data_IF_930976184290
#
_entry.id   IF_930976184290
#
_cell.length_a   1.000
_cell.length_b   1.000
_cell.length_c   1.000
_cell.angle_alpha   90.00
_cell.angle_beta   90.00
_cell.angle_gamma   90.00
#
_symmetry.space_group_name_H-M   'P 1'
#
loop_
_entity.id
_entity.type
_entity.pdbx_description
1 polymer ?
#
# COMPACT_ATOMS: atom_id res chain seq x y z
N UNK A 1 -3.71 -12.40 -4.34
CA UNK A 1 -4.98 -12.82 -4.33
C UNK A 1 -5.28 -14.53 -5.06
N UNK A 2 -6.88 -14.61 -4.65
CA UNK A 2 -7.20 -16.38 -5.19
C UNK A 2 -7.88 -16.15 -6.00
N UNK A 3 -7.72 -16.78 -6.71
CA UNK A 3 -8.91 -16.63 -8.20
C UNK A 3 -8.84 -18.40 -8.63
N UNK A 4 -9.70 -18.84 -8.71
CA UNK A 4 -9.79 -20.58 -9.53
C UNK A 4 -8.77 -21.14 -9.12
N UNK A 5 -8.58 -21.36 -8.08
CA UNK A 5 -7.54 -22.26 -7.03
C UNK A 5 -6.24 -21.95 -7.46
N UNK A 6 -6.14 -20.64 -7.83
CA UNK A 6 -4.83 -19.99 -8.49
C UNK A 6 -4.25 -19.04 -7.33
N UNK A 7 -3.30 -18.45 -6.92
CA UNK A 7 -2.74 -17.62 -6.52
C UNK A 7 -2.14 -17.04 -7.37
N UNK A 8 -2.53 -15.67 -7.01
CA UNK A 8 -1.91 -14.35 -8.15
C UNK A 8 -0.97 -13.89 -6.99
N UNK A 9 0.75 -13.16 -7.58
CA UNK A 9 0.86 -12.46 -6.96
C UNK A 9 1.71 -11.10 -7.98
N UNK A 10 1.18 -10.47 -7.75
CA UNK A 10 1.80 -9.15 -8.01
C UNK A 10 2.63 -8.41 -7.57
N UNK A 11 4.00 -8.01 -7.95
CA UNK A 11 5.51 -7.64 -7.05
C UNK A 11 6.08 -6.11 -8.15
N UNK A 12 6.33 -5.35 -7.40
CA UNK A 12 7.13 -4.38 -8.23
C UNK A 12 8.48 -5.41 -8.51
N UNK A 13 9.03 -4.85 -9.54
CA UNK A 13 10.17 -4.83 -10.31
C UNK A 13 10.89 -3.78 -10.90
N UNK A 14 12.12 -3.36 -10.73
CA UNK A 14 12.93 -2.03 -11.32
C UNK A 14 13.67 -2.85 -12.26
N UNK A 15 13.95 -1.51 -13.01
CA UNK A 15 15.13 -1.93 -14.21
C UNK A 15 16.61 -1.80 -13.80
N UNK A 16 17.88 -2.09 -13.82
CA UNK A 16 18.81 -1.01 -13.86
C UNK A 16 19.26 0.20 -13.53
N UNK A 17 19.49 0.59 -12.94
CA UNK A 17 20.06 1.59 -12.97
C UNK A 17 20.25 2.47 -14.34
N UNK A 18 21.17 1.66 -15.12
CA UNK A 18 21.81 1.97 -16.20
C UNK A 18 20.88 1.70 -17.71
N UNK A 19 19.85 1.67 -17.06
CA UNK A 19 18.42 1.31 -18.42
C UNK A 19 18.05 2.87 -18.72
N UNK A 20 17.85 2.89 -20.39
CA UNK A 20 17.53 3.91 -20.73
C UNK A 20 16.53 4.66 -20.58
N UNK A 21 15.65 4.07 -20.24
CA UNK A 21 14.18 4.40 -19.58
C UNK A 21 14.49 4.85 -18.22
N UNK A 22 14.88 5.81 -17.63
CA UNK A 22 14.48 6.68 -16.26
C UNK A 22 15.21 5.84 -14.98
N UNK A 23 16.40 5.38 -14.96
CA UNK A 23 17.08 4.72 -14.27
C UNK A 23 16.41 4.50 -12.80
N UNK A 24 16.25 3.01 -12.97
CA UNK A 24 15.34 2.17 -11.95
C UNK A 24 14.03 2.70 -11.76
N UNK A 25 13.27 2.58 -13.46
CA UNK A 25 11.39 2.69 -13.71
C UNK A 25 10.84 1.23 -12.95
N UNK A 26 10.37 1.62 -12.46
CA UNK A 26 8.87 0.46 -11.56
C UNK A 26 8.15 0.09 -12.32
N UNK A 27 8.20 -1.13 -12.39
CA UNK A 27 6.68 -1.65 -13.15
C UNK A 27 5.97 -2.77 -11.99
N UNK A 28 4.91 -3.22 -13.03
CA UNK A 28 4.17 -4.32 -11.54
C UNK A 28 4.37 -5.44 -12.16
N UNK A 29 5.19 -6.57 -11.86
CA UNK A 29 4.72 -7.82 -12.59
C UNK A 29 3.99 -8.62 -11.90
N UNK A 30 3.66 -10.17 -12.40
CA UNK A 30 2.53 -10.95 -12.22
C UNK A 30 3.18 -12.24 -12.22
N UNK A 31 3.12 -13.25 -11.47
CA UNK A 31 3.34 -14.55 -11.00
C UNK A 31 2.38 -15.05 -10.67
N UNK A 32 2.05 -16.46 -11.15
CA UNK A 32 0.77 -17.01 -10.68
C UNK A 32 1.22 -18.75 -9.69
N UNK A 33 0.56 -19.18 -9.39
CA UNK A 33 1.55 -20.62 -8.82
C UNK A 33 -0.46 -21.11 -8.37
N UNK A 34 0.01 -22.90 -8.55
CA UNK A 34 -1.39 -23.63 -8.12
C UNK A 34 -0.93 -24.29 -6.89
N UNK A 35 -0.04 -23.87 -6.60
CA UNK A 35 0.45 -24.73 -4.96
C UNK A 35 1.09 -23.40 -4.06
N UNK A 36 0.79 -22.27 -4.26
CA UNK A 36 1.32 -21.27 -3.23
C UNK A 36 2.70 -21.27 -3.55
N UNK A 37 3.68 -21.94 -3.58
CA UNK A 37 4.90 -22.35 -3.47
C UNK A 37 6.16 -22.12 -4.81
N UNK A 38 5.98 -22.85 -5.89
CA UNK A 38 6.08 -22.47 -6.92
C UNK A 38 5.68 -21.03 -8.14
N UNK A 39 6.23 -20.09 -8.17
CA UNK A 39 5.34 -19.26 -9.08
C UNK A 39 6.26 -19.70 -10.22
N UNK A 40 4.77 -19.04 -11.13
CA UNK A 40 5.53 -18.74 -12.66
C UNK A 40 5.48 -17.01 -13.32
N UNK A 41 6.44 -16.93 -13.24
CA UNK A 41 6.21 -14.87 -13.82
C UNK A 41 5.51 -15.15 -15.02
N UNK A 42 5.01 -13.89 -15.37
CA UNK A 42 4.82 -13.52 -16.99
C UNK A 42 5.58 -13.10 -17.60
N UNK A 43 5.67 -13.03 -18.62
CA UNK A 43 6.93 -12.65 -19.43
C UNK A 43 7.08 -10.96 -19.71
N UNK A 44 6.26 -10.54 -19.45
CA UNK A 44 5.98 -9.05 -19.48
C UNK A 44 5.47 -8.16 -18.11
N UNK A 45 5.50 -7.02 -17.74
CA UNK A 45 4.72 -6.34 -16.94
C UNK A 45 3.33 -5.88 -17.06
N UNK A 46 2.56 -5.98 -16.10
CA UNK A 46 1.30 -5.81 -16.27
C UNK A 46 0.58 -4.03 -16.45
N UNK A 47 1.52 -3.35 -15.33
CA UNK A 47 1.16 -2.12 -15.04
C UNK A 47 2.80 -1.60 -15.11
N UNK A 48 3.24 -0.65 -15.72
CA UNK A 48 4.33 0.12 -16.21
C UNK A 48 4.09 1.81 -16.65
N UNK A 49 4.43 2.63 -16.65
CA UNK A 49 4.44 3.96 -17.40
C UNK A 49 4.16 3.86 -19.05
N UNK A 50 3.58 4.27 -19.77
CA UNK A 50 3.27 4.09 -20.70
C UNK A 50 3.07 5.40 -21.35
N UNK A 51 2.73 5.52 -22.80
CA UNK A 51 2.31 6.67 -23.64
C UNK A 51 1.12 6.83 -23.92
N UNK A 52 0.55 7.14 -22.09
CA UNK A 52 -1.05 6.93 -22.22
C UNK A 52 -1.15 8.39 -21.37
N UNK A 53 -2.42 8.92 -20.83
CA UNK A 53 -3.18 10.04 -20.51
C UNK A 53 -2.33 9.92 -18.65
N UNK A 54 -1.80 9.19 -18.25
CA UNK A 54 -1.35 8.84 -16.57
C UNK A 54 0.37 8.80 -16.93
N UNK A 55 1.15 9.21 -18.55
CA UNK A 55 2.72 9.44 -18.38
C UNK A 55 3.06 10.87 -17.31
N UNK A 56 2.00 11.46 -17.26
CA UNK A 56 2.39 12.56 -16.79
C UNK A 56 2.60 12.51 -14.80
N UNK A 57 2.02 11.19 -14.14
CA UNK A 57 1.85 11.12 -12.70
C UNK A 57 3.22 9.78 -12.94
N UNK A 58 3.54 8.70 -13.59
CA UNK A 58 4.14 7.51 -13.56
C UNK A 58 5.42 7.62 -14.59
N UNK A 59 5.81 8.93 -15.31
CA UNK A 59 6.99 8.57 -15.79
C UNK A 59 7.99 9.78 -15.40
N UNK A 60 9.47 9.33 -15.26
CA UNK A 60 9.89 7.89 -15.68
C UNK A 60 10.20 7.24 -14.69
N UNK A 61 9.57 7.63 -13.33
CA UNK A 61 10.03 6.85 -12.09
C UNK A 61 8.91 5.68 -12.28
N UNK A 62 7.78 5.65 -12.32
CA UNK A 62 7.04 4.36 -12.65
C UNK A 62 5.74 4.28 -11.78
N UNK A 63 5.36 2.69 -11.51
CA UNK A 63 4.65 2.30 -11.05
C UNK A 63 5.31 1.66 -9.59
N UNK A 64 4.47 1.51 -8.64
CA UNK A 64 5.22 1.02 -7.42
C UNK A 64 4.09 0.35 -6.44
N UNK A 65 4.31 -0.23 -5.66
CA UNK A 65 3.35 -1.29 -4.27
C UNK A 65 2.09 -1.56 -4.37
N UNK A 66 2.26 -2.28 -5.66
CA UNK A 66 0.74 -2.57 -5.73
C UNK A 66 -0.29 -3.71 -4.37
N UNK A 67 -1.20 -2.86 -4.15
CA UNK A 67 -1.96 -3.65 -3.62
C UNK A 67 -3.41 -3.30 -4.01
N UNK A 68 -4.10 -5.03 -3.68
CA UNK A 68 -5.36 -5.38 -4.52
C UNK A 68 -6.51 -6.18 -3.75
N UNK A 69 -7.59 -5.29 -4.57
CA UNK A 69 -8.54 -6.18 -3.69
C UNK A 69 -9.98 -6.12 -4.51
N UNK A 70 -10.65 -7.22 -4.18
CA UNK A 70 -11.78 -7.47 -5.09
C UNK A 70 -12.85 -6.58 -5.02
N UNK A 71 -14.11 -5.99 -5.53
CA UNK A 71 -15.39 -5.14 -5.62
C UNK A 71 -15.87 -6.23 -5.42
N UNK A 72 -17.08 -5.74 -4.88
CA UNK A 72 -18.50 -6.50 -4.65
C UNK A 72 -19.16 -7.15 -6.35
N UNK A 73 -18.59 -6.57 -6.90
CA UNK A 73 -19.11 -7.11 -8.78
C UNK A 73 -18.28 -7.81 -8.99
N UNK A 74 -17.16 -8.08 -8.26
CA UNK A 74 -15.56 -9.30 -8.90
C UNK A 74 -14.89 -8.61 -9.41
N UNK A 75 -14.94 -7.05 -9.80
CA UNK A 75 -13.76 -6.39 -10.52
C UNK A 75 -12.35 -6.42 -9.59
N UNK A 76 -11.18 -5.88 -10.29
CA UNK A 76 -10.07 -5.97 -9.25
C UNK A 76 -9.64 -4.78 -9.34
N UNK A 77 -9.72 -4.04 -7.98
CA UNK A 77 -8.85 -2.75 -8.15
C UNK A 77 -7.20 -2.65 -7.34
N UNK A 78 -6.60 -2.11 -7.81
CA UNK A 78 -4.94 -1.58 -7.00
C UNK A 78 -5.29 -0.65 -6.99
N UNK A 79 -4.10 -0.88 -5.49
CA UNK A 79 -3.72 0.62 -5.35
C UNK A 79 -2.15 0.31 -5.35
N UNK A 80 -1.50 1.28 -5.89
CA UNK A 80 -0.14 1.90 -6.22
C UNK A 80 0.07 2.95 -6.32
N UNK A 81 1.91 3.01 -6.30
CA UNK A 81 2.02 4.64 -6.45
C UNK A 81 2.60 4.72 -7.39
N UNK A 82 1.81 5.92 -8.34
CA UNK A 82 2.71 6.27 -9.35
C UNK A 82 3.88 7.59 -9.00
N UNK A 83 4.77 7.39 -9.63
CA UNK A 83 6.05 8.00 -9.47
C UNK A 83 6.46 8.55 -10.49
N UNK A 84 7.16 10.15 -10.70
CA UNK A 84 7.46 10.98 -11.81
C UNK A 84 8.61 11.89 -11.43
N UNK A 85 9.11 11.02 -10.89
CA UNK A 85 10.77 11.30 -10.21
C UNK A 85 10.54 12.89 -9.33
N UNK A 86 9.18 13.49 -9.03
CA UNK A 86 9.11 14.76 -8.54
C UNK A 86 8.44 14.62 -7.84
N UNK A 87 6.82 13.81 -7.43
CA UNK A 87 5.88 13.38 -6.50
C UNK A 87 5.64 12.08 -6.68
N UNK A 88 5.34 11.36 -5.07
CA UNK A 88 4.73 10.24 -5.68
C UNK A 88 3.06 10.15 -4.75
N UNK A 89 2.67 9.62 -5.93
CA UNK A 89 0.73 9.81 -5.58
C UNK A 89 0.22 8.09 -5.49
N UNK A 90 -0.67 8.38 -4.80
CA UNK A 90 -1.44 6.87 -4.50
C UNK A 90 -2.24 7.14 -5.79
N UNK A 91 -2.12 6.22 -6.56
CA UNK A 91 -2.73 6.34 -7.61
C UNK A 91 -3.89 4.93 -7.82
N UNK A 92 -5.12 4.48 -8.74
CA UNK A 92 -5.76 3.72 -9.13
C UNK A 92 -5.20 3.20 -10.21
N UNK A 93 -5.88 1.24 -10.52
CA UNK A 93 -6.15 0.63 -11.65
C UNK A 93 -6.97 -0.11 -11.58
N UNK A 94 -7.62 -0.43 -12.04
CA UNK A 94 -9.28 -1.75 -12.38
C UNK A 94 -8.61 -2.61 -13.52
N UNK A 95 -8.92 -4.21 -13.39
CA UNK A 95 -8.90 -5.03 -13.93
C UNK A 95 -9.90 -5.93 -13.68
N UNK A 96 -10.44 -6.76 -14.54
CA UNK A 96 -11.56 -8.11 -14.92
C UNK A 96 -10.76 -9.43 -14.36
N UNK A 97 -9.34 -9.27 -14.86
CA UNK A 97 -8.99 -10.76 -15.26
C UNK A 97 -7.36 -10.76 -14.14
N UNK A 98 -7.01 -9.88 -13.99
CA UNK A 98 -5.64 -9.43 -13.15
C UNK A 98 -4.24 -9.76 -14.13
N UNK A 99 -4.96 -9.11 -15.70
CA UNK A 99 -3.55 -9.58 -16.37
C UNK A 99 -3.68 -8.09 -16.69
N UNK A 100 -4.80 -7.63 -17.31
CA UNK A 100 -5.14 -6.03 -18.46
C UNK A 100 -5.55 -5.36 -17.58
N UNK A 101 -4.79 -4.41 -17.24
CA UNK A 101 -5.10 -3.16 -15.91
C UNK A 101 -5.43 -1.73 -16.54
N UNK A 102 -6.77 -0.96 -16.02
CA UNK A 102 -6.74 0.55 -16.67
C UNK A 102 -6.43 1.49 -15.51
N UNK A 103 -5.47 2.67 -16.12
CA UNK A 103 -5.40 3.40 -15.06
C UNK A 103 -6.38 4.38 -14.84
N UNK A 104 -6.22 4.73 -13.47
CA UNK A 104 -7.54 5.75 -13.24
C UNK A 104 -7.03 7.00 -12.67
N UNK A 105 -5.85 7.14 -12.73
CA UNK A 105 -4.57 8.80 -11.92
C UNK A 105 -4.86 8.21 -10.53
N UNK A 106 -4.28 9.64 -9.93
CA UNK A 106 -4.20 9.99 -8.68
C UNK A 106 -5.32 9.87 -8.25
N UNK A 107 -5.85 9.54 -6.78
CA UNK A 107 -6.98 8.89 -6.17
C UNK A 107 -7.34 10.16 -5.29
N UNK A 108 -6.41 11.29 -4.97
CA UNK A 108 -6.92 12.87 -4.53
C UNK A 108 -7.42 14.24 -5.49
N UNK A 109 -7.29 13.73 -6.78
CA UNK A 109 -7.73 14.62 -7.61
C UNK A 109 -8.67 15.81 -7.52
N UNK A 110 -9.68 14.95 -7.04
CA UNK A 110 -10.94 15.90 -6.71
C UNK A 110 -10.79 16.29 -5.36
N UNK A 111 -10.47 15.56 -4.21
CA UNK A 111 -10.27 16.18 -3.03
C UNK A 111 -10.19 17.39 -2.79
N UNK A 112 -11.10 18.10 -1.87
CA UNK A 112 -10.57 19.76 -1.83
C UNK A 112 -10.45 20.16 -2.51
N UNK A 113 -10.89 20.36 -3.76
CA UNK A 113 -10.42 21.50 -4.76
C UNK A 113 -8.77 20.95 -5.56
N UNK A 114 -8.06 19.45 -5.19
CA UNK A 114 -7.09 19.11 -6.00
C UNK A 114 -5.78 19.51 -4.97
N UNK A 115 -6.08 20.03 -3.25
CA UNK A 115 -5.47 20.45 -2.47
C UNK A 115 -3.98 19.24 -2.18
N UNK A 116 -4.21 18.08 -2.09
CA UNK A 116 -3.81 16.23 -1.27
C UNK A 116 -2.96 16.03 -2.96
N UNK A 117 -3.39 16.75 -4.06
CA UNK A 117 -2.60 15.76 -5.25
C UNK A 117 -1.67 16.01 -5.61
N UNK A 118 -0.90 17.22 -5.28
CA UNK A 118 0.70 17.82 -5.25
C UNK A 118 1.61 17.64 -4.09
N UNK A 119 1.00 16.83 -2.82
CA UNK A 119 1.83 16.44 -1.51
C UNK A 119 1.86 15.24 -1.78
N UNK A 120 2.89 14.10 -1.21
CA UNK A 120 3.07 13.26 -1.08
C UNK A 120 1.80 12.07 -0.82
N UNK A 121 1.57 11.19 -1.38
CA UNK A 121 0.48 10.39 -1.01
C UNK A 121 1.12 8.94 -1.12
N UNK A 122 1.16 7.64 -0.55
CA UNK A 122 1.35 6.09 -0.98
C UNK A 122 0.86 5.22 -0.04
N UNK A 123 0.81 3.87 -0.47
CA UNK A 123 0.68 3.08 0.34
C UNK A 123 -0.76 2.79 0.95
N UNK A 124 -1.45 2.83 0.14
CA UNK A 124 -3.40 2.69 0.33
C UNK A 124 -3.53 1.23 0.49
N UNK A 125 -4.17 1.01 2.04
CA UNK A 125 -4.67 -0.29 2.27
C UNK A 125 -6.25 -0.10 2.46
N UNK A 126 -7.33 -0.95 2.22
CA UNK A 126 -8.83 -0.27 1.51
C UNK A 126 -9.04 -1.62 2.66
N UNK A 127 -9.76 -0.63 3.49
CA UNK A 127 -10.93 -1.81 4.25
C UNK A 127 -11.48 -2.98 3.69
N UNK A 128 -11.40 -3.77 4.30
CA UNK A 128 -12.29 -4.86 3.55
C UNK A 128 -12.79 -6.35 4.29
N UNK A 129 -13.66 -7.12 4.06
CA UNK A 129 -14.06 -8.35 4.58
C UNK A 129 -13.46 -9.53 4.00
N UNK A 130 -13.94 -10.39 4.78
CA UNK A 130 -13.44 -11.80 4.01
C UNK A 130 -15.23 -12.07 3.70
N UNK A 131 -15.08 -12.60 2.27
CA UNK A 131 -16.22 -13.54 1.54
C UNK A 131 -15.84 -14.47 0.77
N UNK A 132 -16.54 -15.48 0.96
CA UNK A 132 -16.39 -17.02 0.16
C UNK A 132 -14.64 -17.06 -0.04
N UNK A 133 -13.70 -16.84 0.97
CA UNK A 133 -12.51 -16.94 0.86
C UNK A 133 -11.85 -15.59 0.17
N UNK A 134 -12.40 -14.72 -0.56
CA UNK A 134 -11.77 -13.64 -1.18
C UNK A 134 -11.69 -12.36 -0.12
N UNK A 135 -10.62 -11.75 -0.25
CA UNK A 135 -10.87 -10.51 0.01
C UNK A 135 -11.89 -9.20 -0.43
N UNK A 136 -12.99 -8.88 0.03
CA UNK A 136 -13.16 -8.03 -1.33
C UNK A 136 -13.73 -6.35 -0.32
N UNK A 137 -13.75 -5.49 -0.67
CA UNK A 137 -13.30 -4.07 -0.09
C UNK A 137 -14.74 -4.00 0.44
N UNK A 138 -15.17 -3.67 1.95
CA UNK A 138 -16.74 -3.25 2.63
C UNK A 138 -16.70 -1.91 2.62
N UNK A 139 -18.01 -1.39 2.49
CA UNK A 139 -18.69 -0.09 2.69
C UNK A 139 -18.72 -0.25 4.42
N UNK A 140 -18.52 0.69 5.09
CA UNK A 140 -18.74 1.39 6.60
C UNK A 140 -19.71 2.13 6.30
N UNK A 141 -21.01 2.76 6.98
CA UNK A 141 -21.44 3.69 7.20
C UNK A 141 -22.15 4.30 5.50
N UNK A 142 -22.29 3.27 4.76
CA UNK A 142 -22.22 3.31 3.16
C UNK A 142 -21.21 3.87 2.58
N UNK A 143 -19.87 4.24 2.93
CA UNK A 143 -18.87 4.76 2.35
C UNK A 143 -17.80 3.04 2.41
N UNK A 144 -17.09 3.34 1.76
CA UNK A 144 -15.21 2.94 1.23
C UNK A 144 -14.36 3.61 1.81
N UNK A 145 -13.74 2.90 2.95
CA UNK A 145 -12.44 3.17 3.66
C UNK A 145 -11.56 2.35 3.12
N UNK A 146 -10.52 3.69 3.71
CA UNK A 146 -8.76 3.01 3.17
C UNK A 146 -7.67 4.20 4.13
N UNK A 147 -7.09 3.04 4.90
CA UNK A 147 -5.86 3.59 5.68
C UNK A 147 -4.58 4.03 4.13
N UNK A 148 -3.75 4.82 4.88
CA UNK A 148 -2.64 5.49 3.44
C UNK A 148 -1.50 5.81 4.50
N UNK A 149 -0.95 6.47 4.05
CA UNK A 149 0.48 7.06 4.08
C UNK A 149 1.91 6.24 4.61
N UNK A 150 2.89 6.99 5.12
CA UNK A 150 3.93 6.18 4.92
C UNK A 150 4.67 6.87 6.57
N UNK A 151 4.72 8.15 6.55
CA UNK A 151 5.20 8.63 8.09
C UNK A 151 4.17 8.63 9.33
N UNK A 152 2.73 9.09 8.79
CA UNK A 152 1.74 8.92 9.74
C UNK A 152 0.54 7.60 8.75
N UNK A 153 0.22 7.07 9.59
CA UNK A 153 -1.31 6.53 8.79
C UNK A 153 -2.38 7.51 8.96
N UNK A 154 -3.11 7.86 7.81
CA UNK A 154 -4.61 8.92 7.27
C UNK A 154 -5.26 8.05 7.39
N UNK A 155 -6.62 8.88 6.81
CA UNK A 155 -7.91 8.02 6.93
C UNK A 155 -8.57 8.48 5.59
N UNK A 156 -8.75 8.21 4.47
CA UNK A 156 -9.61 8.64 3.81
C UNK A 156 -11.20 7.77 3.17
N UNK A 157 -12.13 8.45 2.53
CA UNK A 157 -13.08 7.82 2.31
C UNK A 157 -13.39 7.79 0.71
N UNK A 158 -14.21 6.80 0.32
CA UNK A 158 -14.68 7.63 -1.31
C UNK A 158 -16.29 6.39 -1.59
N UNK A 159 -16.71 6.84 -2.55
CA UNK A 159 -18.20 6.30 -2.28
C UNK A 159 -17.93 5.16 -3.63
N UNK A 160 -16.99 5.18 -4.62
CA UNK A 160 -16.83 4.84 -5.79
C UNK A 160 -15.16 4.22 -5.96
N UNK A 161 -14.29 4.11 -5.23
CA UNK A 161 -13.54 3.48 -5.07
C UNK A 161 -12.25 3.86 -6.07
N UNK A 162 -12.82 5.14 -6.46
CA UNK A 162 -11.78 5.85 -7.74
C UNK A 162 -11.56 7.17 -6.93
N UNK A 163 -12.55 7.59 -6.77
CA UNK A 163 -12.39 9.21 -6.12
C UNK A 163 -11.99 9.44 -4.32
N UNK A 164 -11.37 9.47 -4.13
CA UNK A 164 -11.18 9.49 -2.16
C UNK A 164 -11.04 10.87 -1.75
N UNK A 165 -10.80 10.89 -0.90
CA UNK A 165 -11.36 12.36 -0.14
C UNK A 165 -10.82 11.92 1.31
N UNK A 166 -9.48 13.05 2.01
CA UNK A 166 -8.39 12.52 3.22
C UNK A 166 -9.99 13.20 4.18
N UNK A 167 -9.52 12.60 5.61
CA UNK A 167 -9.94 12.87 6.34
C UNK A 167 -8.97 14.35 6.73
N UNK A 168 -9.68 15.20 7.27
CA UNK A 168 -9.57 16.16 8.24
C UNK A 168 -9.39 16.44 9.17
N UNK A 169 -8.70 17.07 10.58
CA UNK A 169 -8.73 17.16 11.55
C UNK A 169 -9.23 19.09 11.80
N UNK A 170 -9.26 18.80 13.10
CA UNK A 170 -10.47 20.86 13.32
C UNK A 170 -9.12 21.67 12.74
N UNK A 171 -8.05 21.87 11.67
CA UNK A 171 -7.41 23.03 11.75
C UNK A 171 -7.08 22.36 10.33
N UNK A 172 -7.85 21.74 9.67
CA UNK A 172 -7.90 21.42 7.91
C UNK A 172 -6.68 20.83 7.53
N UNK A 173 -6.17 20.14 8.37
CA UNK A 173 -4.44 19.26 8.23
C UNK A 173 -5.27 17.91 8.08
N UNK A 174 -4.26 17.15 7.40
CA UNK A 174 -5.01 15.52 7.44
C UNK A 174 -4.77 14.81 8.68
N UNK A 175 -5.93 14.38 8.97
CA UNK A 175 -6.08 13.27 9.48
C UNK A 175 -5.46 12.39 10.41
N UNK A 176 -4.19 12.14 11.42
CA UNK A 176 -3.65 10.86 11.75
C UNK A 176 -4.19 10.46 12.74
N UNK A 177 -4.58 8.69 12.26
CA UNK A 177 -5.03 8.01 13.19
C UNK A 177 -4.12 6.59 13.58
N UNK A 178 -2.58 6.88 13.02
CA UNK A 178 -1.64 6.10 13.96
C UNK A 178 0.06 7.30 13.34
N UNK A 179 0.56 6.78 14.44
CA UNK A 179 1.98 8.08 14.60
C UNK A 179 3.55 6.84 14.71
N UNK A 180 4.12 6.98 14.48
CA UNK A 180 5.27 6.89 15.28
C UNK A 180 5.69 6.50 16.68
N UNK A 181 6.99 5.49 17.18
CA UNK A 181 6.87 5.69 18.58
C UNK A 181 8.40 5.43 19.10
N UNK A 182 8.83 6.36 19.47
CA UNK A 182 10.15 6.36 19.81
C UNK A 182 10.59 5.17 20.80
N UNK A 183 11.46 4.58 20.52
CA UNK A 183 11.78 3.22 21.20
C UNK A 183 11.19 2.11 20.84
N UNK A 184 10.93 2.01 19.51
CA UNK A 184 9.93 0.35 18.85
C UNK A 184 10.46 0.60 17.83
N UNK A 185 10.13 -0.30 17.48
CA UNK A 185 10.39 -1.28 15.68
C UNK A 185 9.97 -0.11 14.43
N UNK A 186 8.71 0.69 14.95
CA UNK A 186 8.46 1.60 14.23
C UNK A 186 8.50 3.10 14.65
N UNK A 187 10.21 3.62 15.01
CA UNK A 187 9.95 4.82 15.67
C UNK A 187 10.63 6.07 14.51
N UNK A 188 10.72 5.16 13.33
CA UNK A 188 11.13 6.66 11.95
C UNK A 188 9.52 6.27 11.23
N UNK A 189 9.19 5.21 10.61
CA UNK A 189 8.03 5.12 10.01
C UNK A 189 7.04 4.02 9.92
N UNK A 190 5.57 4.31 10.01
CA UNK A 190 4.72 3.64 9.69
C UNK A 190 4.21 3.92 8.60
N UNK A 191 4.11 2.38 7.91
CA UNK A 191 3.49 2.53 5.90
C UNK A 191 2.30 1.12 6.19
N UNK A 192 1.42 1.59 5.39
CA UNK A 192 0.16 0.77 5.39
C UNK A 192 0.68 -0.46 4.76
N UNK A 193 0.27 -2.02 4.78
CA UNK A 193 0.46 -2.53 3.99
C UNK A 193 -0.40 -2.95 3.21
N UNK A 194 -0.89 -4.34 3.30
CA UNK A 194 -1.83 -4.91 2.70
C UNK A 194 -3.52 -4.26 2.73
N UNK A 195 -4.32 -4.55 2.08
CA UNK A 195 -5.71 -4.40 2.49
C UNK A 195 -5.77 -4.77 3.73
N UNK A 196 -6.55 -3.84 4.85
CA UNK A 196 -7.38 -3.99 6.39
C UNK A 196 -8.60 -5.04 6.24
N UNK A 197 -8.17 -5.81 7.31
CA UNK A 197 -9.55 -6.21 7.33
C UNK A 197 -10.28 -6.23 8.54
N UNK A 198 -11.78 -6.24 7.98
CA UNK A 198 -12.90 -6.75 9.09
C UNK A 198 -12.66 -7.59 9.89
N UNK A 199 -12.80 -7.85 11.18
CA UNK A 199 -12.81 -9.05 11.83
C UNK A 199 -13.13 -8.86 12.88
N UNK A 200 -13.80 -9.93 14.43
CA UNK A 200 -14.60 -9.55 14.93
C UNK A 200 -14.22 -8.46 16.13
N UNK A 201 -12.98 -8.96 16.42
CA UNK A 201 -12.21 -8.02 17.18
C UNK A 201 -12.03 -6.41 16.86
N UNK A 202 -12.58 -5.99 15.49
CA UNK A 202 -11.85 -4.66 14.50
C UNK A 202 -10.89 -5.11 13.90
N UNK A 203 -11.19 -3.89 13.06
CA UNK A 203 -10.13 -3.64 12.01
C UNK A 203 -8.70 -3.41 12.14
N UNK A 204 -8.30 -4.79 11.53
CA UNK A 204 -6.83 -5.48 11.63
C UNK A 204 -5.69 -4.35 10.38
N UNK A 205 -5.04 -3.95 10.16
CA UNK A 205 -4.05 -3.35 9.72
C UNK A 205 -2.77 -3.66 9.77
N UNK A 206 -1.97 -4.49 8.88
CA UNK A 206 -0.58 -4.82 8.99
C UNK A 206 0.07 -3.75 8.35
N UNK A 207 1.06 -3.61 9.14
CA UNK A 207 1.71 -2.33 8.61
C UNK A 207 3.55 -2.78 8.73
N UNK A 208 4.15 -1.74 8.20
CA UNK A 208 5.70 -1.98 7.86
C UNK A 208 5.83 -0.91 8.88
N UNK A 209 7.01 -0.55 9.85
CA UNK A 209 7.88 -0.18 10.72
C UNK A 209 9.08 0.14 10.86
N UNK A 210 9.65 1.17 10.35
CA UNK A 210 10.86 0.99 10.46
C UNK A 210 11.77 1.88 11.42
N UNK A 211 13.03 1.17 11.80
CA UNK A 211 13.44 1.52 13.22
C UNK A 211 14.21 2.49 12.86
N UNK A 212 14.54 3.63 13.54
CA UNK A 212 14.64 5.04 13.01
C UNK A 212 16.68 4.88 13.47
N UNK A 213 17.13 6.07 12.46
CA UNK A 213 18.77 6.19 12.71
C UNK A 213 19.32 6.63 13.58
N UNK A 214 18.53 7.02 15.14
CA UNK A 214 18.95 7.97 16.02
C UNK A 214 18.98 6.93 17.64
N UNK A 215 19.56 7.77 18.34
CA UNK A 215 18.90 7.05 20.04
C UNK A 215 17.46 7.14 20.40
N UNK A 216 16.59 7.22 19.44
CA UNK A 216 15.20 7.07 19.28
C UNK A 216 14.92 5.55 19.06
N UNK A 217 15.95 4.82 18.66
CA UNK A 217 15.77 3.59 18.09
C UNK A 217 15.18 2.42 19.06
N UNK A 218 14.48 1.53 18.65
CA UNK A 218 14.96 0.18 19.55
C UNK A 218 15.78 -0.15 19.99
N UNK A 219 16.47 -0.06 21.01
CA UNK A 219 17.50 -1.05 20.94
C UNK A 219 17.93 -2.66 20.68
N UNK A 220 16.57 -3.28 20.88
CA UNK A 220 16.94 -4.41 20.42
C UNK A 220 16.87 -4.95 18.87
N UNK A 221 16.61 -4.02 17.93
CA UNK A 221 16.41 -4.58 16.36
C UNK A 221 17.62 -3.28 15.94
N UNK A 222 18.39 -3.71 15.02
CA UNK A 222 19.17 -3.21 13.96
C UNK A 222 18.79 -1.90 13.44
N UNK A 223 19.45 -0.34 13.82
CA UNK A 223 19.19 0.92 13.15
C UNK A 223 18.43 0.44 11.49
N UNK A 224 17.47 1.51 11.57
CA UNK A 224 17.16 1.29 9.84
C UNK A 224 16.36 0.18 9.24
N UNK A 225 16.75 -1.27 10.04
CA UNK A 225 15.53 -2.24 9.39
C UNK A 225 14.15 -1.96 9.76
N UNK A 226 13.31 -2.25 8.60
CA UNK A 226 12.23 -2.87 8.52
C UNK A 226 11.32 -3.87 9.39
N UNK A 227 10.45 -4.08 9.73
CA UNK A 227 9.72 -5.00 10.40
C UNK A 227 8.44 -5.10 10.02
N UNK A 228 7.00 -5.72 10.36
CA UNK A 228 6.01 -5.68 9.98
C UNK A 228 5.18 -5.64 11.47
N UNK A 229 4.32 -5.03 11.85
CA UNK A 229 3.15 -4.74 12.84
C UNK A 229 1.99 -5.37 12.53
N UNK A 230 0.77 -4.92 13.57
CA UNK A 230 0.35 -5.30 13.08
C UNK A 230 -0.84 -4.10 14.16
N UNK A 231 -1.62 -3.53 14.10
CA UNK A 231 -2.99 -2.59 14.36
C UNK A 231 -4.17 -2.26 14.66
N UNK A 232 -4.97 -2.62 15.32
CA UNK A 232 -6.28 -2.50 15.36
C UNK A 232 -7.38 -1.31 15.67
N UNK A 233 -7.80 -1.33 15.05
CA UNK A 233 -8.84 -0.08 14.77
C UNK A 233 -10.29 -0.58 15.15
N UNK A 234 -11.27 0.21 15.97
CA UNK A 234 -12.90 -0.48 15.96
C UNK A 234 -13.28 -0.39 14.95
N UNK A 235 -14.23 -1.75 14.89
CA UNK A 235 -15.21 -2.08 13.88
C UNK A 235 -16.31 -1.07 13.15
N UNK A 236 -16.31 -0.42 13.79
CA UNK A 236 -17.28 0.60 13.40
C UNK A 236 -17.02 1.93 13.28
N UNK A 237 -15.80 2.59 13.56
CA UNK A 237 -15.20 3.71 13.44
C UNK A 237 -13.68 3.82 13.04
N UNK A 238 -13.61 3.66 11.57
CA UNK A 238 -12.18 3.38 11.00
C UNK A 238 -10.92 4.70 11.77
N UNK A 239 -11.49 5.78 12.43
CA UNK A 239 -10.57 6.46 13.26
C UNK A 239 -10.10 6.08 14.28
N UNK A 240 -10.95 5.54 15.30
CA UNK A 240 -10.42 4.94 16.11
C UNK A 240 -9.41 4.12 16.36
N UNK A 241 -8.62 4.20 16.82
CA UNK A 241 -7.37 3.30 17.29
C UNK A 241 -7.57 2.86 18.62
N UNK A 242 -7.23 1.69 18.44
CA UNK A 242 -7.39 1.05 19.43
C UNK A 242 -6.00 0.26 20.31
N UNK A 243 -5.37 -0.37 19.45
CA UNK A 243 -3.90 -1.05 19.72
C UNK A 243 -3.21 -1.23 19.06
N UNK A 244 -2.04 -1.44 18.99
CA UNK A 244 -0.84 -2.09 18.09
C UNK A 244 -0.13 -2.87 19.23
N UNK A 245 0.63 -3.92 18.06
CA UNK A 245 1.63 -4.74 18.84
C UNK A 245 2.76 -3.60 19.17
N UNK A 246 3.82 -4.17 20.49
CA UNK A 246 5.11 -3.57 20.93
C UNK A 246 5.82 -4.08 20.54
N UNK A 247 6.16 -5.47 20.06
CA UNK A 247 7.25 -5.97 18.80
C UNK A 247 6.89 -6.27 17.47
N UNK A 248 7.33 -6.27 16.19
CA UNK A 248 7.02 -7.00 15.43
C UNK A 248 6.82 -8.19 15.24
N UNK A 249 5.82 -8.46 14.42
CA UNK A 249 5.42 -10.25 14.05
C UNK A 249 5.98 -10.52 13.37
N UNK A 250 6.83 -9.79 12.85
CA UNK A 250 7.88 -10.63 11.56
C UNK A 250 8.57 -9.76 11.40
N UNK A 251 9.97 -10.14 11.12
CA UNK A 251 11.17 -9.36 10.69
C UNK A 251 12.16 -9.92 9.56
N UNK A 252 13.04 -9.15 8.79
CA UNK A 252 13.77 -10.03 8.11
C UNK A 252 14.65 -10.71 9.06
N UNK A 253 14.71 -12.47 8.17
CA UNK A 253 16.22 -13.11 9.16
C UNK A 253 16.94 -13.50 7.93
N UNK A 254 16.46 -13.98 6.77
CA UNK A 254 17.31 -14.07 5.72
C UNK A 254 17.78 -13.56 5.10
N UNK A 255 19.23 -14.01 4.35
CA UNK A 255 20.04 -13.25 3.53
C UNK A 255 19.63 -11.98 2.36
N UNK A 256 18.85 -12.74 1.98
CA UNK A 256 18.38 -12.09 0.86
C UNK A 256 17.20 -10.76 1.62
N UNK A 257 16.68 -11.05 2.51
CA UNK A 257 15.88 -10.05 3.23
C UNK A 257 16.67 -8.71 3.99
N UNK A 258 17.54 -9.35 4.44
CA UNK A 258 18.65 -8.47 4.74
C UNK A 258 19.44 -7.78 4.16
N UNK A 259 19.83 -8.00 2.98
CA UNK A 259 20.81 -7.22 1.77
C UNK A 259 19.73 -7.19 0.39
N UNK A 260 19.39 -5.73 0.82
CA UNK A 260 18.11 -5.31 -0.35
C UNK A 260 18.75 -3.93 -1.04
N UNK A 261 17.86 -3.50 -1.19
CA UNK A 261 17.96 -1.71 -1.96
C UNK A 261 18.19 -0.75 -0.62
N UNK A 262 17.63 -1.14 0.71
CA UNK A 262 17.77 -0.33 2.33
C UNK A 262 18.73 -1.74 3.06
N UNK A 263 19.85 -0.88 3.42
CA UNK A 263 20.63 -2.11 4.82
C UNK A 263 19.70 -1.89 5.48
N UNK A 264 19.70 -3.26 6.62
CA UNK A 264 19.23 -4.09 7.13
C UNK A 264 17.79 -4.62 7.13
N UNK A 265 17.35 -4.66 6.00
CA UNK A 265 15.94 -5.28 5.61
C UNK A 265 14.85 -4.19 4.97
N UNK A 266 14.69 -5.31 4.23
CA UNK A 266 13.32 -4.27 3.70
C UNK A 266 12.63 -5.25 3.22
#
# INVERSE_FOLDING_TARGET
IVRNDTVFLLFRAEDNKDAKLGHRTSRIGLAHSTDGINFKRYPKPILYPDLDDMQQWDYPGGCEDPRVVQTEDGTYLMLYTSWNSKVARLSTAVSNDLIHWKKQGPVFLKAHQGKFNEGWSKSGSVITKMVDGKIVAAKMNGKYWMYWGENFVNLAYSENLQDWYPLLDKQGELLKVMETRPYKFDSHLVECGPPAIITDEGILLIYNGRNIESDLADPTLPKGMYASGQALFDKNDPSKFLKRLDQPFMKPDLPHEIMGQYKAGT
#
